data_IF_536706787681
#
_entry.id   IF_536706787681
#
_cell.length_a   1.000
_cell.length_b   1.000
_cell.length_c   1.000
_cell.angle_alpha   90.00
_cell.angle_beta   90.00
_cell.angle_gamma   90.00
#
_symmetry.space_group_name_H-M   'P 1'
#
loop_
_entity.id
_entity.type
_entity.pdbx_description
1 polymer ?
#
# COMPACT_ATOMS: atom_id res chain seq x y z
N UNK A 1 9.48 -6.84 -14.38
CA UNK A 1 8.25 -5.81 -13.61
C UNK A 1 7.28 -6.60 -12.36
N UNK A 2 6.32 -7.52 -13.40
CA UNK A 2 4.83 -7.88 -12.93
C UNK A 2 5.55 -8.57 -11.80
N UNK A 3 6.39 -9.30 -11.43
CA UNK A 3 6.63 -10.19 -10.48
C UNK A 3 7.07 -9.34 -9.27
N UNK A 4 7.77 -8.62 -9.54
CA UNK A 4 8.01 -7.33 -8.47
C UNK A 4 6.76 -6.82 -7.97
N UNK A 5 6.08 -6.42 -8.91
CA UNK A 5 5.29 -5.18 -8.47
C UNK A 5 3.92 -5.85 -7.98
N UNK A 6 4.01 -7.01 -8.18
CA UNK A 6 2.89 -8.14 -7.45
C UNK A 6 2.93 -8.66 -5.88
N UNK A 7 4.40 -8.62 -5.45
CA UNK A 7 4.85 -8.53 -4.07
C UNK A 7 4.54 -7.49 -3.36
N UNK A 8 4.23 -7.04 -2.76
CA UNK A 8 4.25 -6.10 -1.85
C UNK A 8 5.43 -5.78 -1.14
N UNK A 9 5.84 -6.70 -0.65
CA UNK A 9 6.95 -6.58 0.41
C UNK A 9 8.50 -6.41 -0.15
N UNK A 10 8.67 -7.25 -1.72
CA UNK A 10 9.84 -7.21 -2.64
C UNK A 10 9.88 -5.88 -2.97
N UNK A 11 8.45 -5.37 -3.64
CA UNK A 11 8.03 -3.79 -4.06
C UNK A 11 9.04 -2.82 -3.18
N UNK A 12 8.21 -2.74 -1.77
CA UNK A 12 8.83 -1.92 -0.68
C UNK A 12 10.10 -1.90 -0.68
N UNK A 13 10.42 -3.32 -0.50
CA UNK A 13 12.45 -2.89 -0.65
C UNK A 13 12.71 -2.30 -1.70
N UNK A 14 12.37 -2.50 -2.86
CA UNK A 14 12.61 -1.88 -4.16
C UNK A 14 12.76 -0.83 -4.16
N UNK A 15 11.56 -0.08 -3.52
CA UNK A 15 11.28 1.56 -3.09
C UNK A 15 12.36 1.98 -2.23
N UNK A 16 12.31 1.61 -1.35
CA UNK A 16 13.58 2.32 -0.35
C UNK A 16 15.10 1.60 -0.79
N UNK A 17 15.38 0.84 -1.82
CA UNK A 17 16.45 1.16 -2.30
C UNK A 17 16.40 2.13 -3.22
N UNK A 18 15.59 2.87 -3.65
CA UNK A 18 15.74 3.64 -4.95
C UNK A 18 15.21 4.92 -4.33
N UNK A 19 15.11 5.15 -2.67
CA UNK A 19 14.71 6.68 -1.94
C UNK A 19 13.81 7.17 -2.55
N UNK A 20 12.47 5.55 -2.72
CA UNK A 20 10.86 6.53 -2.89
C UNK A 20 10.42 6.02 -1.75
N UNK A 21 9.90 7.09 -0.66
CA UNK A 21 9.11 6.96 0.38
C UNK A 21 8.47 6.00 0.54
N UNK A 22 8.25 4.55 1.59
CA UNK A 22 7.38 3.36 1.69
C UNK A 22 6.28 3.74 2.87
N UNK A 23 5.27 3.34 3.40
CA UNK A 23 5.40 3.70 4.75
C UNK A 23 5.83 2.01 5.49
N UNK A 24 6.14 2.06 6.52
CA UNK A 24 6.59 1.27 7.16
C UNK A 24 6.32 -0.32 7.69
N UNK A 25 6.84 -1.30 7.44
CA UNK A 25 6.32 -2.41 7.08
C UNK A 25 7.41 -3.66 7.44
N UNK A 26 6.41 -4.91 8.47
CA UNK A 26 7.24 -5.48 8.70
C UNK A 26 6.76 -6.87 7.71
N UNK A 27 7.85 -8.04 7.02
CA UNK A 27 7.57 -9.07 6.32
C UNK A 27 7.62 -10.34 7.51
N UNK A 28 6.78 -10.65 7.50
CA UNK A 28 7.22 -11.98 8.09
C UNK A 28 6.15 -13.05 6.73
N UNK A 29 6.87 -14.46 7.59
CA UNK A 29 6.47 -16.19 6.97
C UNK A 29 5.65 -16.40 7.67
N UNK A 30 4.64 -17.60 7.40
CA UNK A 30 3.08 -18.57 7.28
C UNK A 30 4.15 -19.28 8.55
N UNK A 31 5.00 -19.70 8.67
CA UNK A 31 6.20 -20.52 9.32
C UNK A 31 6.57 -19.81 10.70
N UNK A 32 6.64 -18.49 10.45
CA UNK A 32 6.84 -18.05 11.88
C UNK A 32 5.83 -17.46 12.61
N UNK A 33 5.08 -17.32 11.71
CA UNK A 33 3.25 -17.41 12.60
C UNK A 33 3.15 -18.54 13.35
N UNK A 34 3.14 -19.56 12.37
CA UNK A 34 3.04 -20.82 13.22
C UNK A 34 3.97 -21.17 14.25
N UNK A 35 5.12 -21.18 14.32
CA UNK A 35 6.29 -21.62 14.97
C UNK A 35 6.20 -20.57 16.71
N UNK A 36 5.73 -19.11 16.60
CA UNK A 36 5.52 -18.13 17.63
C UNK A 36 5.00 -17.07 17.15
N UNK A 37 3.67 -16.99 17.24
CA UNK A 37 2.82 -15.86 17.23
C UNK A 37 2.92 -14.87 17.67
N UNK A 38 3.26 -15.22 19.40
CA UNK A 38 3.77 -14.01 20.71
C UNK A 38 4.70 -12.99 19.92
N UNK A 39 5.86 -13.85 19.62
CA UNK A 39 6.94 -13.47 18.80
C UNK A 39 6.71 -12.17 17.83
N UNK A 40 5.77 -12.69 17.11
CA UNK A 40 5.59 -11.78 15.39
C UNK A 40 4.22 -10.49 15.99
N UNK A 41 3.77 -10.74 17.16
CA UNK A 41 2.48 -9.51 17.79
C UNK A 41 3.39 -8.46 18.35
N UNK A 42 4.86 -8.84 19.23
CA UNK A 42 5.67 -8.13 19.80
C UNK A 42 6.32 -7.48 18.95
N UNK A 43 6.88 -8.09 17.68
CA UNK A 43 7.86 -6.90 16.72
C UNK A 43 6.80 -6.14 15.89
N UNK A 44 5.41 -6.74 15.95
CA UNK A 44 4.57 -5.52 15.08
C UNK A 44 3.72 -4.18 15.94
N UNK A 45 4.31 -5.01 17.26
CA UNK A 45 3.88 -3.61 18.00
C UNK A 45 4.66 -3.08 18.34
N UNK A 46 6.26 -3.19 18.12
CA UNK A 46 7.24 -2.20 18.19
C UNK A 46 7.62 -1.74 16.87
N UNK A 47 7.08 -2.25 15.82
CA UNK A 47 6.98 -1.06 14.79
C UNK A 47 5.87 0.33 14.04
N UNK A 48 4.92 0.02 15.28
CA UNK A 48 3.97 1.15 15.49
C UNK A 48 2.82 0.55 16.58
N UNK A 49 2.12 2.07 16.96
CA UNK A 49 1.06 2.01 17.40
C UNK A 49 -0.16 1.15 16.57
N UNK A 50 -1.25 0.84 16.94
CA UNK A 50 -2.40 0.30 16.54
C UNK A 50 -3.36 1.72 15.68
N UNK A 51 -3.60 2.13 14.93
CA UNK A 51 -3.92 0.45 13.97
C UNK A 51 -3.05 -0.06 13.20
N UNK A 52 -2.71 -1.35 12.58
CA UNK A 52 -2.06 -2.18 11.66
C UNK A 52 -2.93 -2.45 10.78
N UNK A 53 -2.38 -3.01 10.21
CA UNK A 53 -2.99 -3.88 8.85
C UNK A 53 -1.87 -4.82 8.30
N UNK A 54 -2.96 -6.43 8.65
CA UNK A 54 -2.30 -7.14 7.80
C UNK A 54 -2.66 -7.49 6.59
N UNK A 55 -1.68 -8.10 5.49
CA UNK A 55 -1.97 -8.07 4.04
C UNK A 55 -0.95 -9.37 3.30
N UNK A 56 -1.41 -10.26 2.60
CA UNK A 56 -0.99 -10.91 2.12
C UNK A 56 0.27 -10.45 1.28
N UNK A 57 1.06 -11.10 0.37
CA UNK A 57 2.37 -10.12 -0.46
C UNK A 57 1.69 -10.27 -1.46
N UNK A 58 1.22 -11.43 -1.94
CA UNK A 58 0.66 -11.56 -3.86
C UNK A 58 -0.74 -11.35 -4.23
N UNK A 59 -1.71 -10.83 -3.54
CA UNK A 59 -2.82 -10.31 -3.38
C UNK A 59 -3.03 -9.26 -3.95
N UNK A 60 -4.32 -9.08 -4.77
CA UNK A 60 -5.01 -7.29 -5.40
C UNK A 60 -6.16 -7.15 -4.34
N UNK A 61 -6.70 -6.36 -4.69
CA UNK A 61 -8.22 -5.99 -4.74
C UNK A 61 -8.55 -5.86 -2.82
N UNK A 62 -7.73 -5.88 -1.81
CA UNK A 62 -7.91 -5.57 -0.61
C UNK A 62 -8.38 -7.33 -0.61
N UNK A 63 -8.38 -8.64 -1.11
CA UNK A 63 -8.63 -9.50 -0.66
C UNK A 63 -7.80 -10.00 0.78
N UNK A 64 -7.96 -10.37 1.78
CA UNK A 64 -7.19 -10.62 3.27
C UNK A 64 -6.71 -9.72 3.71
N UNK A 65 -7.23 -8.59 3.42
CA UNK A 65 -6.39 -7.19 3.74
C UNK A 65 -7.33 -6.96 5.50
N UNK A 66 -6.67 -7.08 6.46
CA UNK A 66 -7.41 -6.64 7.57
C UNK A 66 -7.04 -5.30 8.35
N UNK A 67 -7.84 -4.60 8.84
CA UNK A 67 -7.18 -3.12 9.86
C UNK A 67 -7.74 -3.71 11.03
N UNK A 68 -6.25 -3.90 12.00
CA UNK A 68 -6.22 -4.59 13.31
C UNK A 68 -6.37 -3.52 14.26
N UNK A 69 -7.02 -3.20 15.47
CA UNK A 69 -7.04 -1.76 16.32
C UNK A 69 -6.39 -2.23 17.66
N UNK A 70 -6.00 -3.95 18.03
CA UNK A 70 -5.78 -4.00 19.03
C UNK A 70 -5.05 -5.54 18.19
N UNK A 71 -4.01 -6.09 19.59
CA UNK A 71 -3.58 -7.23 19.70
C UNK A 71 -4.54 -8.46 19.03
N UNK A 72 -5.73 -8.96 19.25
CA UNK A 72 -6.46 -9.70 19.04
C UNK A 72 -6.98 -9.53 17.73
N UNK A 73 -7.16 -8.52 17.41
CA UNK A 73 -7.33 -8.08 15.83
C UNK A 73 -6.46 -8.67 14.76
N UNK A 74 -5.00 -8.18 15.60
CA UNK A 74 -3.94 -8.36 14.77
C UNK A 74 -3.38 -10.31 14.80
N UNK A 75 -4.12 -10.82 15.81
CA UNK A 75 -3.69 -12.13 15.49
C UNK A 75 -4.56 -12.88 14.57
N UNK A 76 -5.96 -12.42 14.31
CA UNK A 76 -7.00 -12.68 13.71
C UNK A 76 -6.86 -12.32 12.15
N UNK A 77 -6.07 -11.41 12.37
CA UNK A 77 -5.60 -10.84 10.59
C UNK A 77 -4.62 -10.98 10.18
N UNK A 78 -3.35 -12.26 10.63
CA UNK A 78 -2.23 -12.76 10.68
C UNK A 78 -2.31 -13.99 10.46
N UNK A 79 -3.57 -14.87 10.70
CA UNK A 79 -3.87 -16.07 10.49
C UNK A 79 -4.87 -16.06 9.18
N UNK A 80 -5.94 -14.82 8.96
CA UNK A 80 -6.30 -14.84 7.79
C UNK A 80 -5.45 -14.61 6.93
N UNK A 81 -4.35 -13.59 6.57
CA UNK A 81 -3.77 -13.43 5.92
C UNK A 81 -2.67 -14.21 5.62
N UNK A 82 -2.46 -15.27 6.25
CA UNK A 82 -1.55 -16.80 6.07
C UNK A 82 -2.15 -17.32 5.47
N UNK A 83 -3.58 -17.74 5.68
CA UNK A 83 -4.32 -18.54 4.72
C UNK A 83 -4.38 -18.28 3.41
N UNK A 84 -3.89 -16.82 2.80
CA UNK A 84 -4.10 -16.94 1.24
C UNK A 84 -2.21 -16.84 0.68
N UNK A 85 -1.21 -16.20 1.53
CA UNK A 85 -0.33 -16.26 1.46
C UNK A 85 0.70 -17.14 2.53
N UNK A 86 1.63 -17.23 1.91
CA UNK A 86 3.35 -17.58 3.08
C UNK A 86 3.97 -16.50 3.46
N UNK A 87 3.43 -15.42 2.86
CA UNK A 87 4.49 -13.70 2.85
C UNK A 87 3.31 -13.24 3.60
N UNK A 88 3.47 -13.00 4.74
CA UNK A 88 2.35 -11.62 5.28
C UNK A 88 3.35 -10.50 5.61
N UNK A 89 2.79 -9.18 5.13
CA UNK A 89 2.98 -8.15 5.58
C UNK A 89 2.35 -7.40 6.99
N UNK A 90 2.53 -6.67 7.63
CA UNK A 90 2.26 -6.24 8.74
C UNK A 90 2.67 -4.34 8.61
N UNK A 91 1.60 -3.42 8.29
CA UNK A 91 2.11 -2.62 7.68
C UNK A 91 1.29 -1.44 8.42
N UNK A 92 2.08 -0.40 8.92
CA UNK A 92 1.58 0.88 10.13
C UNK A 92 0.38 1.36 9.26
N UNK A 93 -0.58 1.89 10.05
CA UNK A 93 -2.09 2.30 9.83
C UNK A 93 -1.46 3.82 9.79
N UNK A 94 -1.65 4.92 8.62
CA UNK A 94 -1.91 6.06 8.58
C UNK A 94 -3.59 6.85 8.68
N UNK A 95 -3.27 7.64 9.85
CA UNK A 95 -4.72 8.04 9.41
C UNK A 95 -4.46 8.97 9.19
N UNK A 96 -5.72 9.79 8.46
CA UNK A 96 -6.12 10.91 7.97
C UNK A 96 -5.56 10.98 6.39
N UNK A 97 -5.53 10.04 5.78
CA UNK A 97 -4.47 9.92 4.73
C UNK A 97 -5.41 10.25 3.01
N UNK A 98 -5.36 11.13 2.49
CA UNK A 98 -6.00 11.09 1.00
C UNK A 98 -5.27 9.45 0.12
N UNK A 99 -5.82 9.11 -1.03
CA UNK A 99 -5.74 7.73 -1.13
C UNK A 99 -5.36 8.59 -3.25
N UNK A 100 -4.00 8.72 -3.70
CA UNK A 100 -3.81 9.10 -4.90
C UNK A 100 -3.32 8.09 -5.92
N UNK A 101 -4.42 8.23 -6.79
CA UNK A 101 -3.70 7.32 -8.00
C UNK A 101 -3.00 8.04 -9.44
N UNK A 102 -2.08 7.48 -9.55
CA UNK A 102 -0.98 8.04 -11.10
C UNK A 102 -1.23 6.74 -11.71
N UNK A 103 -1.60 7.09 -12.99
CA UNK A 103 -1.06 5.88 -14.03
C UNK A 103 0.36 6.03 -14.99
N UNK A 104 1.10 5.74 -14.91
CA UNK A 104 2.14 5.81 -15.68
C UNK A 104 1.84 4.59 -17.32
N UNK A 105 2.81 5.54 -17.98
CA UNK A 105 2.87 4.98 -19.87
C UNK A 105 3.87 4.93 -20.24
N UNK A 106 4.52 3.98 -20.91
CA UNK A 106 5.67 3.87 -21.58
C UNK A 106 6.41 2.57 -21.62
N UNK A 107 7.65 2.76 -21.97
CA UNK A 107 8.83 1.88 -21.58
C UNK A 107 10.24 2.31 -21.11
N UNK A 108 10.80 2.74 -22.34
CA UNK A 108 12.31 3.64 -22.04
C UNK A 108 12.20 5.23 -21.49
N UNK A 109 11.10 6.01 -22.26
CA UNK A 109 10.59 7.31 -21.09
C UNK A 109 9.07 7.35 -20.86
N UNK A 110 9.04 6.58 -19.76
CA UNK A 110 7.62 6.63 -19.36
C UNK A 110 7.04 7.66 -18.95
N UNK A 111 5.95 8.43 -19.23
CA UNK A 111 4.97 9.22 -18.44
C UNK A 111 4.06 9.24 -17.62
N UNK A 112 3.87 10.14 -16.38
CA UNK A 112 3.29 10.24 -15.58
C UNK A 112 1.17 10.76 -15.98
N UNK A 113 0.39 10.35 -15.61
CA UNK A 113 -0.56 11.12 -15.84
C UNK A 113 -0.93 12.26 -14.41
N UNK A 114 -2.06 13.12 -14.75
CA UNK A 114 -2.37 13.83 -14.08
C UNK A 114 -2.56 12.82 -12.67
N UNK A 115 -2.25 12.80 -11.45
CA UNK A 115 -2.59 12.53 -10.06
C UNK A 115 -4.26 12.52 -9.72
N UNK A 116 -5.12 11.52 -9.97
CA UNK A 116 -6.16 11.36 -8.72
C UNK A 116 -6.63 11.20 -7.81
N UNK A 117 -7.47 11.69 -6.85
CA UNK A 117 -7.73 11.06 -5.78
C UNK A 117 -8.84 10.29 -5.82
N UNK A 118 -9.20 9.60 -5.01
CA UNK A 118 -10.08 8.61 -4.41
C UNK A 118 -10.71 8.81 -3.63
N UNK A 119 -11.65 9.49 -3.67
CA UNK A 119 -12.95 9.50 -2.68
C UNK A 119 -13.46 8.38 -2.18
N UNK A 120 -13.32 7.76 -1.37
CA UNK A 120 -13.96 6.42 -0.76
C UNK A 120 -15.14 6.88 -0.04
N UNK A 121 -16.50 5.86 -0.39
CA UNK A 121 -17.41 6.09 0.24
C UNK A 121 -17.69 6.08 1.58
N UNK A 122 -16.61 4.65 2.10
CA UNK A 122 -16.23 4.31 3.65
C UNK A 122 -15.24 4.81 4.12
N UNK A 123 -14.72 4.51 5.46
CA UNK A 123 -14.00 4.88 6.20
C UNK A 123 -12.50 3.99 5.65
N UNK A 124 -12.62 2.43 5.21
CA UNK A 124 -12.01 1.73 4.28
C UNK A 124 -12.33 1.18 2.97
N UNK A 125 -11.55 1.57 1.98
CA UNK A 125 -11.67 1.42 0.57
C UNK A 125 -11.09 -0.75 0.61
N UNK A 126 -12.91 -0.89 1.06
CA UNK A 126 -12.83 -2.69 1.12
C UNK A 126 -12.95 -2.85 -0.53
N UNK A 127 -12.76 -4.23 -0.60
CA UNK A 127 -13.03 -5.09 -2.59
C UNK A 127 -14.78 -4.40 -2.57
N UNK A 128 -15.42 -4.11 -1.34
CA UNK A 128 -17.05 -4.18 -1.36
C UNK A 128 -17.12 -3.01 -1.77
N UNK A 129 -16.45 -1.74 -1.33
CA UNK A 129 -16.61 -0.18 -2.01
C UNK A 129 -15.87 -0.28 -3.30
N UNK A 130 -15.09 -0.52 -3.59
CA UNK A 130 -14.12 -0.82 -4.86
C UNK A 130 -15.15 -1.70 -6.09
N UNK A 131 -15.68 -2.57 -5.95
CA UNK A 131 -16.97 -3.49 -7.02
C UNK A 131 -18.32 -3.61 -6.67
N UNK A 132 -18.66 -3.18 -5.58
CA UNK A 132 -20.17 -3.51 -5.28
C UNK A 132 -20.46 -1.90 -5.39
N UNK A 133 -20.40 -1.61 -4.58
CA UNK A 133 -21.19 -0.03 -3.89
C UNK A 133 -21.39 0.67 -5.12
N UNK A 134 -20.03 1.19 -6.15
CA UNK A 134 -20.18 1.69 -7.31
C UNK A 134 -19.79 3.41 -6.50
N UNK A 135 -20.09 3.91 -5.43
CA UNK A 135 -20.27 5.43 -4.81
C UNK A 135 -18.87 6.07 -4.70
N UNK A 136 -17.85 5.66 -4.91
CA UNK A 136 -16.24 6.48 -5.29
C UNK A 136 -16.41 7.41 -5.90
N UNK A 137 -16.33 8.39 -5.49
CA UNK A 137 -15.94 9.21 -6.29
C UNK A 137 -14.25 9.56 -6.65
N UNK A 138 -14.20 10.33 -7.28
CA UNK A 138 -12.41 11.23 -8.05
C UNK A 138 -12.69 12.35 -8.41
N UNK A 139 -11.68 12.94 -7.74
CA UNK A 139 -11.25 14.56 -7.99
C UNK A 139 -10.29 14.28 -8.59
N UNK A 140 -10.03 14.30 -9.83
CA UNK A 140 -9.05 14.45 -11.33
C UNK A 140 -8.89 15.75 -11.61
N UNK A 141 -7.82 17.04 -11.02
CA UNK A 141 -6.95 16.88 -10.45
C UNK A 141 -6.93 16.60 -9.10
N UNK A 142 -6.40 15.95 -8.14
CA UNK A 142 -6.11 15.90 -6.89
C UNK A 142 -6.27 16.50 -6.20
N UNK A 143 -6.96 17.57 -5.38
CA UNK A 143 -6.57 18.65 -4.50
C UNK A 143 -5.80 18.97 -3.62
N UNK A 144 -4.36 18.76 -4.22
CA UNK A 144 -3.18 19.10 -3.32
C UNK A 144 -2.41 20.10 -3.75
N UNK A 145 -0.94 20.64 -3.01
CA UNK A 145 -0.18 21.62 -3.71
C UNK A 145 0.32 21.66 -4.67
N UNK A 146 0.68 22.16 -5.85
CA UNK A 146 1.37 21.86 -7.03
C UNK A 146 2.31 21.52 -7.07
N UNK A 147 3.35 21.26 -5.87
CA UNK A 147 4.75 20.78 -5.56
C UNK A 147 4.88 19.46 -5.08
N UNK A 148 3.30 18.77 -4.64
CA UNK A 148 2.91 17.58 -4.10
C UNK A 148 2.33 17.07 -5.13
N UNK A 149 1.73 17.56 -5.88
CA UNK A 149 1.24 17.04 -7.25
C UNK A 149 2.77 16.73 -8.37
N UNK A 150 3.77 17.12 -8.47
CA UNK A 150 4.85 16.84 -9.12
C UNK A 150 6.08 16.49 -8.29
N UNK A 151 5.78 16.00 -6.93
CA UNK A 151 6.65 14.83 -7.21
C UNK A 151 5.99 14.24 -6.47
N UNK A 152 4.56 13.71 -6.31
CA UNK A 152 4.25 12.28 -6.65
C UNK A 152 4.50 11.32 -8.44
N UNK A 153 3.78 12.63 -9.07
CA UNK A 153 4.44 12.08 -10.77
C UNK A 153 6.01 11.77 -10.47
N UNK A 154 6.91 12.22 -10.03
CA UNK A 154 7.95 12.14 -10.35
C UNK A 154 8.44 10.94 -9.38
N UNK A 155 7.76 10.68 -8.42
CA UNK A 155 8.15 9.12 -7.37
C UNK A 155 7.47 8.22 -8.30
N UNK A 156 6.19 8.17 -8.84
CA UNK A 156 5.66 7.39 -10.02
C UNK A 156 6.23 6.72 -10.94
N UNK A 157 6.90 7.71 -11.55
CA UNK A 157 7.93 7.55 -12.52
C UNK A 157 8.95 6.87 -12.35
N UNK A 158 9.40 7.26 -11.29
CA UNK A 158 10.86 6.60 -10.35
C UNK A 158 10.41 5.10 -9.77
N UNK A 159 9.33 5.06 -9.10
CA UNK A 159 8.54 3.66 -9.44
C UNK A 159 8.84 2.73 -10.19
N UNK A 160 8.34 3.37 -11.05
CA UNK A 160 7.77 2.46 -12.46
C UNK A 160 9.26 1.46 -13.12
N UNK A 161 10.40 2.79 -12.82
CA UNK A 161 11.19 2.29 -13.56
C UNK A 161 12.39 1.59 -12.91
N UNK A 162 12.49 1.43 -11.34
CA UNK A 162 13.07 1.00 -10.51
C UNK A 162 12.77 -0.57 -10.63
N UNK A 163 11.20 -0.81 -10.81
CA UNK A 163 10.85 -2.39 -11.21
C UNK A 163 11.05 -3.38 -12.72
N UNK A 164 11.46 -1.86 -13.62
CA UNK A 164 11.48 -2.11 -14.88
C UNK A 164 10.23 -2.63 -15.24
N UNK A 165 9.35 -1.90 -15.52
CA UNK A 165 8.43 -2.08 -16.10
C UNK A 165 7.99 -1.78 -17.16
N UNK A 166 7.18 -2.42 -17.94
CA UNK A 166 7.17 -1.61 -19.33
C UNK A 166 5.37 -1.61 -19.36
N UNK A 167 4.80 -0.61 -20.66
CA UNK A 167 3.23 -0.71 -21.26
C UNK A 167 3.03 0.35 -20.20
N UNK A 168 1.85 0.06 -19.18
CA UNK A 168 1.09 1.13 -18.41
C UNK A 168 0.90 0.07 -17.35
N UNK A 169 1.00 1.22 -16.01
CA UNK A 169 1.00 0.76 -14.80
C UNK A 169 0.33 1.79 -13.79
N UNK A 170 -0.48 1.73 -12.57
CA UNK A 170 -0.92 2.37 -11.71
C UNK A 170 -0.03 2.21 -10.99
N UNK A 171 0.43 3.51 -9.82
CA UNK A 171 0.97 3.69 -8.59
C UNK A 171 0.67 4.28 -7.87
N UNK A 172 0.14 4.25 -6.42
CA UNK A 172 -1.00 4.52 -5.66
C UNK A 172 -0.16 4.75 -4.10
N UNK A 173 -0.71 6.01 -3.84
CA UNK A 173 0.15 6.68 -3.05
C UNK A 173 -0.82 6.86 -1.72
N UNK A 174 -0.57 7.22 -0.24
CA UNK A 174 -0.78 8.08 1.06
C UNK A 174 -0.18 9.11 0.77
N UNK A 175 -0.91 10.13 1.17
CA UNK A 175 -0.61 11.63 1.16
C UNK A 175 -1.30 11.69 2.69
N UNK A 176 -0.54 11.79 3.96
CA UNK A 176 -1.01 12.89 5.21
C UNK A 176 -1.63 14.22 5.01
N UNK A 177 -2.71 14.41 5.51
CA UNK A 177 -3.83 15.65 4.82
C UNK A 177 -3.32 16.93 5.98
N UNK A 178 -2.29 16.36 6.77
CA UNK A 178 -1.79 17.52 7.47
C UNK A 178 -0.56 17.84 7.12
N UNK A 179 0.32 17.30 7.06
CA UNK A 179 1.55 17.60 6.68
C UNK A 179 1.46 17.38 4.92
N UNK A 180 1.24 16.86 4.50
CA UNK A 180 0.97 16.31 3.14
C UNK A 180 2.45 15.29 2.78
N UNK A 181 2.26 14.70 3.73
CA UNK A 181 4.01 13.84 3.18
C UNK A 181 3.48 12.67 2.85
N UNK A 182 4.22 12.00 1.61
CA UNK A 182 3.91 11.00 0.61
C UNK A 182 4.24 10.23 1.01
N UNK A 183 3.58 8.50 0.66
CA UNK A 183 4.26 7.34 1.22
C UNK A 183 3.99 6.27 -0.65
#
# INVERSE_FOLDING_TARGET
GSSVGMDKGIFKDVMVANNIPVVDTLVVSRGEIEKDMKSVIEKAEALSEYPLFTKPANLGSSVGVTKCNNSSDLHEGLLEAASFDRRILIQKGIKDVREIEVSVLGNDDPIASTPGEILPSREFYSYESKYIDGTSGYDIPAKLPDEILKMIREYAVRAYKAIDCAGIARVDFFVEKDTNKVY
#
